data_IF_646220745122
#
_entry.id   IF_646220745122
#
_cell.length_a   1.000
_cell.length_b   1.000
_cell.length_c   1.000
_cell.angle_alpha   90.00
_cell.angle_beta   90.00
_cell.angle_gamma   90.00
#
_symmetry.space_group_name_H-M   'P 1'
#
loop_
_entity.id
_entity.type
_entity.pdbx_description
1 polymer ?
#
# COMPACT_ATOMS: atom_id res chain seq x y z
N UNK A 1 14.83 -5.75 -8.99
CA UNK A 1 14.93 -5.89 -7.93
C UNK A 1 14.10 -4.56 -7.33
N UNK A 2 13.04 -4.56 -6.27
CA UNK A 2 12.26 -3.33 -5.61
C UNK A 2 13.15 -2.17 -5.26
N UNK A 3 13.48 -1.27 -5.90
CA UNK A 3 14.26 0.03 -4.91
C UNK A 3 13.70 -0.30 -3.56
N UNK A 4 12.53 0.50 -3.17
CA UNK A 4 11.53 0.61 -2.18
C UNK A 4 11.73 -0.54 -0.86
N UNK A 5 11.97 -1.41 -2.13
CA UNK A 5 11.91 -2.88 -0.47
C UNK A 5 13.64 -2.74 -0.68
N UNK A 6 14.22 -2.61 -0.88
CA UNK A 6 15.97 -2.41 -0.49
C UNK A 6 15.91 -1.30 -0.09
N UNK A 7 15.61 -0.64 0.17
CA UNK A 7 14.95 0.61 1.38
C UNK A 7 14.86 0.36 2.97
N UNK A 8 13.56 -0.76 2.72
CA UNK A 8 13.31 -0.67 3.78
C UNK A 8 13.82 -2.41 4.45
N UNK A 9 14.62 -3.12 3.73
CA UNK A 9 15.30 -3.94 3.98
C UNK A 9 16.74 -3.59 4.65
N UNK A 10 16.99 -2.37 3.96
CA UNK A 10 18.17 -1.52 4.60
C UNK A 10 18.34 -1.05 5.77
N UNK A 11 16.81 -1.17 6.35
CA UNK A 11 16.19 -0.58 7.53
C UNK A 11 16.33 0.92 8.01
N UNK A 12 16.42 2.02 6.80
CA UNK A 12 16.43 3.50 6.53
C UNK A 12 15.18 4.14 7.18
N UNK A 13 13.83 3.38 7.10
CA UNK A 13 12.71 3.90 8.05
C UNK A 13 12.39 3.59 9.66
N UNK A 14 12.70 2.54 9.62
CA UNK A 14 12.87 2.07 11.09
C UNK A 14 14.04 0.84 11.14
N UNK A 15 14.79 0.55 11.99
CA UNK A 15 15.79 -0.74 12.92
C UNK A 15 14.55 -1.88 12.98
N UNK A 16 15.16 -2.53 12.57
CA UNK A 16 14.24 -3.74 12.55
C UNK A 16 14.98 -4.32 13.97
N UNK A 17 13.99 -4.86 14.69
CA UNK A 17 14.17 -5.70 16.20
C UNK A 17 14.41 -7.36 15.58
N UNK A 18 14.35 -7.86 14.40
CA UNK A 18 14.72 -8.82 14.27
C UNK A 18 16.33 -9.50 14.10
N UNK A 19 16.37 -10.40 15.11
CA UNK A 19 18.15 -10.24 15.36
C UNK A 19 18.68 -11.26 14.01
N UNK A 20 18.20 -11.74 13.17
CA UNK A 20 18.87 -12.63 11.79
C UNK A 20 18.30 -11.07 10.38
N UNK A 21 19.76 -11.02 10.11
CA UNK A 21 20.30 -10.20 9.33
C UNK A 21 19.67 -10.63 7.53
N UNK A 22 18.96 -9.14 6.73
CA UNK A 22 17.94 -9.20 6.21
C UNK A 22 16.70 -9.79 6.13
N UNK A 23 16.20 -10.66 7.41
CA UNK A 23 14.80 -10.64 7.96
C UNK A 23 14.12 -9.80 8.63
N UNK A 24 12.91 -9.12 8.45
CA UNK A 24 11.83 -8.51 9.07
C UNK A 24 11.40 -9.52 9.95
N UNK A 25 11.21 -9.27 11.42
CA UNK A 25 10.07 -10.18 12.43
C UNK A 25 8.39 -9.71 12.16
N UNK A 26 7.72 -10.60 13.07
CA UNK A 26 6.40 -10.14 13.25
C UNK A 26 6.24 -8.98 13.69
N UNK A 27 6.82 -7.88 14.95
CA UNK A 27 6.90 -6.86 15.01
C UNK A 27 7.51 -5.88 13.95
N UNK A 28 8.49 -5.96 13.55
CA UNK A 28 8.67 -5.30 12.24
C UNK A 28 7.77 -5.31 11.07
N UNK A 29 7.04 -5.81 10.64
CA UNK A 29 6.45 -6.44 9.65
C UNK A 29 4.93 -5.98 10.01
N UNK A 30 4.41 -5.76 11.14
CA UNK A 30 2.82 -4.88 12.13
C UNK A 30 3.51 -2.90 11.50
N UNK A 31 4.72 -3.09 11.64
CA UNK A 31 5.24 -1.77 11.66
C UNK A 31 4.67 -0.97 10.01
N UNK A 32 5.49 -2.00 9.16
CA UNK A 32 5.94 -1.83 7.44
C UNK A 32 4.27 -2.21 7.25
N UNK A 33 3.53 -2.58 7.81
CA UNK A 33 1.81 -2.80 7.33
C UNK A 33 0.92 -1.89 7.70
N UNK A 34 1.24 -1.34 8.94
CA UNK A 34 0.75 -0.14 9.13
C UNK A 34 1.11 1.20 8.47
N UNK A 35 2.44 1.17 7.98
CA UNK A 35 3.19 2.72 6.75
C UNK A 35 2.19 1.83 5.33
N UNK A 36 2.06 0.63 5.13
CA UNK A 36 1.43 0.18 3.75
C UNK A 36 0.15 0.63 3.57
N UNK A 37 -0.37 0.33 4.42
CA UNK A 37 -1.79 0.26 4.71
C UNK A 37 -2.72 1.91 4.63
N UNK A 38 -2.10 2.74 5.48
CA UNK A 38 -3.08 3.73 5.26
C UNK A 38 -1.39 4.72 5.00
N UNK A 39 -1.50 5.00 3.73
CA UNK A 39 0.01 6.45 3.55
C UNK A 39 -0.49 7.27 3.99
N UNK A 40 -1.56 7.98 4.89
CA UNK A 40 -1.71 9.12 4.90
C UNK A 40 -1.86 9.71 6.07
N UNK A 41 -1.48 8.25 6.88
CA UNK A 41 -1.47 8.49 8.64
C UNK A 41 -0.01 9.42 8.86
N UNK A 42 0.19 10.07 9.76
CA UNK A 42 1.68 11.10 9.88
C UNK A 42 2.88 10.04 10.02
N UNK A 43 2.52 8.62 11.08
CA UNK A 43 3.48 7.62 10.98
C UNK A 43 4.03 7.60 9.80
N UNK A 44 3.56 6.99 9.16
CA UNK A 44 3.09 6.79 7.49
C UNK A 44 4.38 7.82 6.58
N UNK A 45 4.12 8.58 6.77
CA UNK A 45 4.42 9.49 5.83
C UNK A 45 5.79 9.69 5.80
N UNK A 46 6.28 10.17 7.21
CA UNK A 46 7.23 10.06 7.57
C UNK A 46 8.10 8.59 7.35
N UNK A 47 7.51 7.15 7.51
CA UNK A 47 8.13 5.65 7.24
C UNK A 47 9.11 6.38 5.50
N UNK A 48 7.41 6.77 5.10
CA UNK A 48 7.92 6.61 3.72
C UNK A 48 8.78 7.46 2.91
N UNK A 49 8.69 8.94 3.67
CA UNK A 49 9.56 9.82 3.07
C UNK A 49 10.94 9.80 3.62
N UNK A 50 11.57 8.85 4.66
CA UNK A 50 13.01 8.85 4.83
C UNK A 50 13.27 6.97 3.98
N UNK A 51 12.25 6.42 3.05
CA UNK A 51 12.82 5.68 2.01
C UNK A 51 13.01 6.43 0.80
N UNK A 52 12.27 7.84 0.65
CA UNK A 52 12.31 8.16 -0.23
C UNK A 52 13.51 9.16 -0.35
N UNK A 53 14.05 10.21 0.40
CA UNK A 53 15.06 10.82 0.61
C UNK A 53 16.64 10.19 0.59
N UNK A 54 16.66 10.10 -0.28
CA UNK A 54 18.17 9.28 -0.82
C UNK A 54 19.72 9.56 -0.34
N UNK A 55 19.46 10.79 0.11
CA UNK A 55 20.94 11.18 0.49
C UNK A 55 20.55 11.91 1.92
N UNK A 56 19.31 12.23 2.66
CA UNK A 56 18.77 12.67 3.50
C UNK A 56 18.55 13.82 4.26
N UNK A 57 18.67 14.53 3.38
CA UNK A 57 18.78 16.26 3.33
C UNK A 57 17.77 16.57 3.85
N UNK A 58 16.48 15.50 3.70
CA UNK A 58 14.89 16.14 4.31
C UNK A 58 14.20 17.06 3.16
N UNK A 59 14.21 16.53 1.96
CA UNK A 59 13.72 16.98 0.45
C UNK A 59 13.68 16.23 -0.29
N UNK A 60 12.70 16.46 -1.27
CA UNK A 60 12.34 15.45 -2.67
C UNK A 60 12.32 15.82 -3.62
N UNK A 61 13.46 15.60 -4.29
CA UNK A 61 13.76 16.17 -5.55
C UNK A 61 13.06 15.33 -6.14
N UNK A 62 13.28 16.13 -8.03
CA UNK A 62 13.11 14.83 -9.12
C UNK A 62 13.67 13.78 -9.46
N UNK A 63 14.88 14.21 -9.50
CA UNK A 63 15.57 13.11 -9.40
C UNK A 63 15.57 11.70 -8.34
N UNK A 64 15.09 11.88 -7.13
CA UNK A 64 14.86 10.78 -6.14
C UNK A 64 13.51 10.51 -6.82
N UNK A 65 12.76 11.14 -7.10
CA UNK A 65 11.30 11.10 -7.56
C UNK A 65 11.09 10.11 -8.67
N UNK A 66 12.13 10.34 -10.13
CA UNK A 66 12.57 9.51 -10.69
C UNK A 66 13.23 8.29 -10.95
N UNK A 67 14.18 7.97 -9.43
CA UNK A 67 14.71 7.10 -9.29
C UNK A 67 13.54 5.84 -9.09
N UNK A 68 12.22 6.33 -7.86
CA UNK A 68 11.65 5.36 -7.82
C UNK A 68 10.59 5.09 -8.88
N UNK A 69 10.16 5.42 -10.15
CA UNK A 69 8.98 5.90 -10.92
C UNK A 69 9.83 5.05 -11.84
N UNK A 70 11.20 4.87 -12.02
CA UNK A 70 11.56 3.83 -13.24
C UNK A 70 11.25 2.70 -13.62
N UNK A 71 10.92 2.26 -12.37
CA UNK A 71 10.76 1.12 -11.83
C UNK A 71 9.60 0.72 -12.16
N UNK A 72 8.31 1.56 -11.52
CA UNK A 72 7.06 2.12 -12.08
C UNK A 72 6.79 1.64 -13.72
N UNK A 73 7.52 2.61 -14.53
CA UNK A 73 7.84 2.45 -15.74
C UNK A 73 7.77 1.14 -16.69
N UNK A 74 9.07 0.64 -15.84
CA UNK A 74 9.23 -1.12 -16.64
C UNK A 74 8.09 -2.07 -15.95
N UNK A 75 7.24 -1.97 -15.09
CA UNK A 75 6.14 -2.97 -14.01
C UNK A 75 4.86 -2.33 -15.34
N UNK A 76 4.53 -1.07 -15.45
CA UNK A 76 3.36 -1.19 -16.83
C UNK A 76 3.61 -1.44 -18.08
N UNK A 77 5.41 -1.77 -18.85
CA UNK A 77 5.32 -1.96 -19.86
C UNK A 77 5.01 -3.70 -19.52
N UNK A 78 5.58 -4.23 -18.35
CA UNK A 78 5.17 -5.90 -18.32
C UNK A 78 4.00 -6.03 -18.92
N UNK A 79 3.10 -5.14 -17.67
CA UNK A 79 1.37 -5.10 -17.90
C UNK A 79 1.14 -4.74 -19.28
N UNK A 80 1.70 -4.77 -20.39
CA UNK A 80 1.30 -4.08 -21.49
C UNK A 80 0.37 -2.75 -21.13
N UNK A 81 0.69 -2.16 -20.29
CA UNK A 81 -0.10 -0.75 -19.92
C UNK A 81 0.84 0.27 -20.90
N UNK A 82 -0.19 1.28 -21.46
CA UNK A 82 0.14 2.55 -21.66
C UNK A 82 2.02 3.49 -20.98
N UNK A 83 2.63 3.76 -20.77
CA UNK A 83 4.00 4.10 -19.81
C UNK A 83 3.60 5.78 -19.80
N UNK A 84 3.28 6.10 -18.77
CA UNK A 84 3.22 7.96 -18.55
C UNK A 84 4.53 8.18 -18.53
N UNK A 85 5.03 9.34 -19.32
CA UNK A 85 6.09 10.07 -19.35
C UNK A 85 6.26 10.37 -17.80
N UNK A 86 7.76 10.76 -17.12
CA UNK A 86 7.77 11.31 -15.83
C UNK A 86 7.55 12.78 -15.92
N UNK A 87 7.93 13.72 -16.51
CA UNK A 87 7.38 15.27 -16.65
C UNK A 87 6.27 15.02 -16.18
N UNK A 88 5.20 14.62 -17.22
CA UNK A 88 3.75 14.29 -17.30
C UNK A 88 3.71 14.15 -15.52
N UNK A 89 3.95 12.90 -15.21
CA UNK A 89 3.77 12.48 -13.32
C UNK A 89 4.63 13.45 -12.86
N UNK A 90 5.50 13.89 -12.81
CA UNK A 90 5.95 14.76 -11.74
C UNK A 90 4.90 16.19 -11.95
N UNK A 91 4.29 16.77 -12.89
CA UNK A 91 3.80 17.90 -12.59
C UNK A 91 2.45 17.30 -11.88
N UNK A 92 1.66 16.42 -12.24
CA UNK A 92 0.68 15.70 -11.50
C UNK A 92 1.34 15.65 -10.15
N UNK A 93 2.50 15.37 -9.78
CA UNK A 93 2.81 15.08 -7.96
C UNK A 93 2.68 16.52 -7.75
N UNK A 94 3.24 17.25 -8.59
CA UNK A 94 3.50 18.69 -8.06
C UNK A 94 2.00 19.61 -7.40
N UNK A 95 1.11 19.16 -8.71
CA UNK A 95 -0.13 20.02 -8.38
C UNK A 95 -0.79 19.53 -7.20
N UNK A 96 -0.77 18.17 -7.43
CA UNK A 96 -1.44 17.36 -6.31
C UNK A 96 -0.72 17.81 -4.61
N UNK A 97 0.41 17.70 -4.48
CA UNK A 97 1.27 18.36 -3.69
C UNK A 97 0.70 19.65 -3.40
N UNK A 98 0.92 20.79 -4.16
CA UNK A 98 0.87 21.90 -4.10
C UNK A 98 2.38 22.28 -3.15
N UNK A 99 3.09 22.19 -3.12
CA UNK A 99 4.48 22.39 -2.11
C UNK A 99 4.75 23.87 -2.09
N UNK A 100 5.05 24.21 -1.13
CA UNK A 100 5.91 26.13 -0.47
C UNK A 100 6.84 26.15 -1.92
N UNK A 101 7.63 25.54 -1.98
CA UNK A 101 9.06 25.52 -3.38
C UNK A 101 8.25 24.50 -4.24
N UNK A 102 8.55 24.81 -6.02
CA UNK A 102 7.93 23.40 -6.52
C UNK A 102 9.62 23.28 -6.92
N UNK A 103 10.57 23.53 -6.50
CA UNK A 103 12.03 22.45 -6.89
C UNK A 103 11.92 21.78 -5.74
N UNK A 104 11.40 21.26 -5.22
CA UNK A 104 11.46 19.92 -3.99
C UNK A 104 10.00 19.91 -3.01
N UNK A 105 10.02 18.78 -2.40
CA UNK A 105 8.77 18.53 -1.93
C UNK A 105 9.95 17.89 -0.50
N UNK A 106 8.88 18.47 1.45
CA UNK A 106 9.29 18.55 1.87
C UNK A 106 8.17 17.54 2.89
N UNK A 107 8.45 17.01 3.84
CA UNK A 107 7.85 16.10 4.73
C UNK A 107 6.36 16.96 5.21
N UNK A 108 6.98 18.60 5.46
CA UNK A 108 5.79 18.99 5.74
C UNK A 108 4.96 19.40 5.17
N UNK A 109 5.16 19.20 3.41
CA UNK A 109 4.30 19.40 2.32
C UNK A 109 3.66 17.89 2.23
N UNK A 110 4.00 16.86 2.47
CA UNK A 110 3.51 16.04 2.26
C UNK A 110 2.10 15.23 3.87
N UNK A 111 2.83 15.96 4.74
CA UNK A 111 1.65 16.39 5.92
C UNK A 111 0.70 16.84 5.87
N UNK A 112 0.72 18.07 4.91
CA UNK A 112 -0.40 19.33 4.56
C UNK A 112 -0.64 19.18 3.72
N UNK A 113 -1.01 17.99 2.60
CA UNK A 113 -1.46 17.57 1.54
C UNK A 113 -2.60 16.06 1.94
N UNK A 114 -3.61 16.10 1.53
CA UNK A 114 -4.65 14.89 1.63
C UNK A 114 -4.09 13.69 0.65
N UNK A 115 -3.57 14.02 -0.14
CA UNK A 115 -3.33 13.35 -1.69
C UNK A 115 -2.01 12.51 -1.34
N UNK A 116 -1.41 12.79 -0.51
CA UNK A 116 0.16 12.09 -0.28
C UNK A 116 0.25 10.52 -0.22
N UNK A 117 -0.58 10.55 0.47
CA UNK A 117 -1.49 8.53 -0.15
C UNK A 117 -0.79 8.39 -1.31
N UNK A 118 -1.58 9.52 -2.15
CA UNK A 118 -1.18 8.80 -3.58
C UNK A 118 -0.35 8.79 -4.65
N UNK A 119 0.06 9.98 -4.09
CA UNK A 119 1.82 10.11 -4.63
C UNK A 119 2.53 9.07 -4.19
N UNK A 120 2.35 9.03 -3.32
CA UNK A 120 3.88 7.57 -2.49
C UNK A 120 3.45 6.29 -3.22
N UNK A 121 2.13 5.82 -3.37
CA UNK A 121 1.55 4.78 -4.71
C UNK A 121 2.31 4.72 -5.96
N UNK A 122 2.24 6.45 -6.74
CA UNK A 122 2.52 6.40 -8.20
C UNK A 122 4.07 5.75 -7.88
N UNK A 123 4.81 6.44 -6.89
CA UNK A 123 6.55 6.33 -7.18
C UNK A 123 6.62 4.61 -7.15
N UNK A 124 5.92 3.99 -6.09
CA UNK A 124 6.21 2.86 -6.12
C UNK A 124 5.70 1.53 -5.27
N UNK A 125 3.99 1.89 -5.67
CA UNK A 125 3.10 1.06 -5.22
C UNK A 125 2.09 1.20 -7.09
N UNK A 126 2.56 0.33 -7.61
CA UNK A 126 2.26 0.22 -9.31
C UNK A 126 0.59 -0.17 -8.89
N UNK A 127 0.21 -1.23 -8.20
CA UNK A 127 -1.22 -2.09 -7.90
C UNK A 127 -2.05 -1.15 -7.42
N UNK A 128 -1.77 -0.34 -5.95
CA UNK A 128 -2.77 1.08 -5.52
C UNK A 128 -2.71 1.97 -6.15
N UNK A 129 -1.53 2.54 -7.37
CA UNK A 129 -1.54 3.62 -8.14
C UNK A 129 -2.54 3.51 -9.15
N UNK A 130 -2.54 1.83 -10.12
CA UNK A 130 -3.68 1.58 -10.93
C UNK A 130 -5.42 1.73 -10.51
N UNK A 131 -5.14 1.16 -9.22
CA UNK A 131 -6.85 1.05 -8.30
C UNK A 131 -7.28 2.55 -7.84
N UNK A 132 -6.20 3.16 -8.39
CA UNK A 132 -7.05 4.56 -8.16
C UNK A 132 -6.89 5.28 -9.49
N UNK A 133 -6.06 4.96 -10.19
CA UNK A 133 -6.63 5.75 -11.72
C UNK A 133 -8.35 5.29 -12.47
N UNK A 134 -7.92 3.82 -11.77
CA UNK A 134 -8.88 3.09 -12.61
C UNK A 134 -10.34 3.09 -11.78
N UNK A 135 -10.18 3.75 -10.70
CA UNK A 135 -11.35 3.92 -9.44
C UNK A 135 -12.67 4.31 -10.13
N UNK A 136 -13.86 3.49 -9.87
CA UNK A 136 -15.24 4.31 -9.84
C UNK A 136 -15.65 5.40 -9.36
N UNK A 137 -16.26 6.67 -10.58
CA UNK A 137 -16.47 7.63 -9.93
C UNK A 137 -17.83 8.18 -8.70
N UNK A 138 -18.44 6.93 -8.69
CA UNK A 138 -19.02 6.47 -7.38
C UNK A 138 -18.93 5.96 -6.13
N UNK A 139 -17.36 5.10 -6.54
CA UNK A 139 -17.08 4.87 -5.20
C UNK A 139 -16.58 5.90 -4.62
N UNK A 140 -15.90 6.54 -5.56
CA UNK A 140 -14.98 8.17 -4.94
C UNK A 140 -16.09 8.54 -4.10
N UNK A 141 -17.04 9.06 -4.78
CA UNK A 141 -18.52 9.44 -3.95
C UNK A 141 -18.62 8.94 -2.16
N UNK A 142 -19.08 7.53 -2.50
CA UNK A 142 -18.98 7.12 -1.06
C UNK A 142 -18.15 7.23 -0.55
N UNK A 143 -17.05 6.92 -0.48
CA UNK A 143 -16.00 7.34 0.43
C UNK A 143 -15.82 8.62 1.09
N UNK A 144 -16.12 9.62 0.13
CA UNK A 144 -16.56 10.81 0.84
C UNK A 144 -17.79 11.11 1.64
N UNK A 145 -18.67 10.06 1.74
CA UNK A 145 -20.12 10.23 2.43
C UNK A 145 -19.39 10.14 4.20
N UNK A 146 -18.54 8.94 4.15
CA UNK A 146 -17.94 8.76 5.42
C UNK A 146 -16.52 9.07 5.25
N UNK A 147 -16.18 10.41 6.06
CA UNK A 147 -14.88 11.24 5.60
C UNK A 147 -14.27 10.75 7.72
N UNK A 148 -15.14 9.89 7.85
CA UNK A 148 -14.37 9.47 9.91
C UNK A 148 -13.36 7.98 9.19
N UNK A 149 -13.86 7.50 8.44
CA UNK A 149 -13.11 6.45 8.88
C UNK A 149 -11.52 6.58 7.94
N UNK A 150 -10.55 5.83 8.55
CA UNK A 150 -8.86 6.34 7.87
C UNK A 150 -8.95 5.41 6.80
N UNK A 151 -7.88 5.08 6.06
CA UNK A 151 -7.45 3.92 5.04
C UNK A 151 -7.23 2.86 5.46
N UNK A 152 -6.79 2.41 7.33
CA UNK A 152 -6.58 1.61 7.76
C UNK A 152 -7.99 0.97 8.46
N UNK A 153 -9.28 1.54 8.44
CA UNK A 153 -9.98 0.94 9.12
C UNK A 153 -10.60 0.39 7.81
N UNK A 154 -10.76 1.18 6.19
CA UNK A 154 -11.52 0.49 5.17
C UNK A 154 -10.73 -0.79 5.26
N UNK A 155 -9.60 -0.57 5.00
CA UNK A 155 -8.83 -1.61 4.93
C UNK A 155 -8.72 -3.25 6.11
N UNK A 156 -8.44 -2.57 7.07
CA UNK A 156 -9.44 -4.03 8.09
C UNK A 156 -10.83 -4.22 7.95
N UNK A 157 -11.56 -3.48 7.86
CA UNK A 157 -12.58 -3.90 6.98
C UNK A 157 -13.42 -4.81 6.50
N UNK A 158 -12.29 -4.26 4.88
CA UNK A 158 -12.64 -5.32 3.58
C UNK A 158 -11.73 -6.83 4.20
N UNK A 159 -10.94 -6.31 4.30
CA UNK A 159 -9.87 -7.84 5.13
C UNK A 159 -10.37 -8.77 5.83
N UNK A 160 -11.39 -7.98 6.75
CA UNK A 160 -11.70 -8.99 7.76
C UNK A 160 -13.11 -9.61 7.31
N UNK A 161 -13.99 -9.05 6.25
CA UNK A 161 -15.00 -9.19 5.89
C UNK A 161 -14.53 -10.73 4.83
N UNK A 162 -13.27 -10.39 3.88
CA UNK A 162 -12.92 -11.45 3.03
C UNK A 162 -12.33 -12.81 4.13
N UNK A 163 -11.37 -12.44 4.54
CA UNK A 163 -11.54 -13.88 5.74
C UNK A 163 -12.47 -14.36 6.32
N UNK A 164 -13.31 -13.56 6.80
CA UNK A 164 -14.31 -14.58 7.36
C UNK A 164 -15.31 -15.72 5.86
N UNK A 165 -15.22 -14.57 4.76
CA UNK A 165 -16.11 -15.61 3.69
C UNK A 165 -14.98 -16.69 3.50
N UNK A 166 -14.26 -16.52 3.47
CA UNK A 166 -13.54 -17.53 3.50
C UNK A 166 -13.36 -18.98 4.19
N UNK A 167 -13.35 -18.56 5.63
CA UNK A 167 -13.59 -19.63 6.99
C UNK A 167 -14.58 -20.48 6.47
N UNK A 168 -15.97 -19.26 6.13
CA UNK A 168 -17.03 -20.09 5.69
C UNK A 168 -17.47 -21.10 4.61
N UNK A 169 -16.31 -21.42 3.83
CA UNK A 169 -16.58 -21.83 2.31
C UNK A 169 -15.49 -23.27 2.67
N UNK A 170 -14.71 -22.98 3.82
CA UNK A 170 -14.46 -24.26 4.32
C UNK A 170 -14.94 -25.19 5.10
N UNK A 171 -15.66 -24.51 6.29
CA UNK A 171 -16.62 -25.16 6.78
C UNK A 171 -17.91 -25.78 5.79
N UNK A 172 -18.06 -25.34 4.81
CA UNK A 172 -19.11 -25.75 4.05
C UNK A 172 -18.31 -26.93 3.13
N UNK A 173 -16.98 -27.10 2.72
CA UNK A 173 -16.49 -28.15 2.00
C UNK A 173 -16.43 -29.25 3.11
N UNK A 174 -15.99 -28.76 4.63
CA UNK A 174 -16.02 -29.88 5.56
C UNK A 174 -17.13 -30.65 5.88
N UNK A 175 -18.28 -30.18 5.97
CA UNK A 175 -19.84 -30.34 6.43
C UNK A 175 -20.42 -30.99 5.40
N UNK A 176 -19.85 -32.08 4.43
CA UNK A 176 -20.29 -33.10 3.37
C UNK A 176 -19.81 -34.63 3.54
N UNK A 177 -19.57 -34.86 4.99
CA UNK A 177 -19.04 -36.44 4.93
C UNK A 177 -19.69 -36.95 6.40
N UNK A 178 -20.84 -36.09 6.64
CA UNK A 178 -21.37 -36.98 8.02
C UNK A 178 -22.88 -37.26 7.64
N UNK A 179 -23.28 -38.03 6.72
CA UNK A 179 -24.75 -38.12 6.48
C UNK A 179 -24.32 -39.74 7.85
N UNK A 180 -25.01 -39.66 8.84
CA UNK A 180 -25.08 -40.63 9.93
C UNK A 180 -26.19 -41.68 9.16
N UNK A 181 -26.20 -42.72 8.79
CA UNK A 181 -26.96 -44.25 8.32
C UNK A 181 -26.83 -45.39 9.45
N UNK A 182 -26.96 -45.24 10.77
CA UNK A 182 -27.08 -46.15 11.73
C UNK A 182 -28.74 -46.78 11.38
N UNK A 183 -28.26 -47.30 10.29
CA UNK A 183 -29.70 -48.37 10.70
C UNK A 183 -29.17 -50.16 11.01
N UNK A 184 -29.08 -49.58 12.47
CA UNK A 184 -29.10 -51.15 12.86
C UNK A 184 -30.49 -51.60 12.94
N UNK A 185 -30.85 -52.65 12.43
CA UNK A 185 -31.25 -54.11 12.98
C UNK A 185 -31.23 -55.44 12.40
N UNK A 186 -30.43 -56.28 13.36
CA UNK A 186 -30.64 -57.91 13.55
C UNK A 186 -31.52 -57.98 14.92
N UNK A 187 -32.63 -59.01 14.86
CA UNK A 187 -31.88 -60.16 14.33
C UNK A 187 -33.69 -61.12 13.93
N UNK A 188 -33.18 -62.32 13.43
CA UNK A 188 -33.74 -63.36 13.62
C UNK A 188 -32.83 -64.48 12.40
#
# INVERSE_FOLDING_TARGET
TYRIVDRIFSQVPRKFTSNIEGKMNYEDFVYFMLAEEDKSSEPSLEYWFKCLDLDGNGVLTANEMLFFYEEQLHRMECMAQEPVLFEDTLCQIVDMISPEREDYITLRDLKGCKLSGNVLNILFNLNKFMAFETRDPFLIRQEREDPTLTEWDRFAHREYIRLSMEEDNEDVSNGSAEVWDESLEAPF
#
